data_IF_686264529193
#
_entry.id   IF_686264529193
#
_cell.length_a   1.000
_cell.length_b   1.000
_cell.length_c   1.000
_cell.angle_alpha   90.00
_cell.angle_beta   90.00
_cell.angle_gamma   90.00
#
_symmetry.space_group_name_H-M   'P 1'
#
loop_
_entity.id
_entity.type
_entity.pdbx_description
1 polymer ?
#
# COMPACT_ATOMS: atom_id res chain seq x y z
N UNK A 1 -3.13 -23.20 16.04
CA UNK A 1 -2.72 -22.92 16.35
C UNK A 1 -2.45 -22.11 16.31
N UNK A 2 -2.61 -22.55 15.99
CA UNK A 2 -2.31 -21.88 16.38
C UNK A 2 -2.40 -21.63 16.17
N UNK A 3 -2.39 -22.03 15.66
CA UNK A 3 -2.60 -21.38 15.67
C UNK A 3 -1.86 -20.95 15.84
N UNK A 4 -1.97 -21.17 15.12
CA UNK A 4 -2.11 -20.82 15.11
C UNK A 4 -1.51 -20.07 15.40
N UNK A 5 -1.79 -20.37 14.36
CA UNK A 5 -1.25 -20.16 14.66
C UNK A 5 -1.09 -19.49 15.03
N UNK A 6 -1.60 -19.87 14.90
CA UNK A 6 -1.51 -19.18 15.79
C UNK A 6 -1.69 -18.26 16.39
N UNK A 7 -1.73 -18.76 15.78
CA UNK A 7 -1.43 -18.26 16.63
C UNK A 7 -1.87 -17.93 17.02
N UNK A 8 -1.81 -17.59 16.78
CA UNK A 8 -1.41 -17.46 17.54
C UNK A 8 -1.69 -16.92 17.70
N UNK A 9 -1.38 -16.99 17.85
CA UNK A 9 -1.04 -16.71 18.03
C UNK A 9 -0.77 -15.78 18.89
N UNK A 10 -0.96 -16.06 18.34
CA UNK A 10 0.09 -15.88 18.86
C UNK A 10 0.32 -15.20 19.07
N UNK A 11 0.05 -15.20 18.71
CA UNK A 11 1.13 -14.94 19.39
C UNK A 11 1.46 -14.44 18.91
N UNK A 12 1.96 -15.28 19.18
CA UNK A 12 2.47 -14.73 19.77
C UNK A 12 2.82 -14.19 19.70
N UNK A 13 3.62 -14.52 20.24
CA UNK A 13 3.77 -14.31 20.62
C UNK A 13 4.30 -13.75 21.16
N UNK A 14 5.58 -14.33 21.21
CA UNK A 14 5.37 -13.71 21.29
C UNK A 14 6.52 -13.40 22.13
N UNK A 15 7.00 -13.38 22.39
CA UNK A 15 7.29 -12.97 22.59
C UNK A 15 7.84 -12.06 22.94
N UNK A 16 8.02 -11.86 23.18
CA UNK A 16 8.99 -10.43 22.87
C UNK A 16 9.14 -10.07 22.01
N UNK A 17 9.03 -9.46 22.00
CA UNK A 17 9.02 -8.88 21.04
C UNK A 17 8.78 -8.71 20.28
N UNK A 18 7.86 -8.87 20.02
CA UNK A 18 7.29 -8.94 19.42
C UNK A 18 6.73 -9.12 18.25
N UNK A 19 6.56 -9.72 17.07
CA UNK A 19 6.41 -8.90 16.14
C UNK A 19 4.58 -9.34 16.35
N UNK A 20 4.04 -8.38 15.80
CA UNK A 20 2.11 -8.05 15.93
C UNK A 20 2.01 -7.75 14.47
N UNK A 21 1.04 -8.46 14.11
CA UNK A 21 0.19 -8.35 12.77
C UNK A 21 -0.93 -7.66 12.63
N UNK A 22 -1.18 -6.81 12.12
CA UNK A 22 -1.98 -5.81 11.60
C UNK A 22 -2.79 -5.83 10.17
N UNK A 23 -3.77 -5.59 10.36
CA UNK A 23 -4.04 -5.44 8.84
C UNK A 23 -5.20 -4.54 9.05
N UNK A 24 -5.46 -3.87 7.41
CA UNK A 24 -6.28 -2.39 7.11
C UNK A 24 -6.82 -2.81 5.74
N UNK A 25 -7.79 -3.01 5.63
CA UNK A 25 -8.50 -2.70 3.76
C UNK A 25 -8.83 -1.57 3.42
N UNK A 26 -8.52 -1.23 2.29
CA UNK A 26 -8.02 0.16 1.79
C UNK A 26 -8.91 0.04 0.35
N UNK A 27 -9.28 1.40 -0.37
CA UNK A 27 -10.11 1.24 -1.45
C UNK A 27 -9.44 1.97 -2.37
N UNK A 28 -9.21 2.20 -3.58
CA UNK A 28 -7.62 3.13 -4.30
C UNK A 28 -9.26 3.93 -5.14
N UNK A 29 -9.15 4.93 -4.57
CA UNK A 29 -9.13 6.28 -5.18
C UNK A 29 -9.00 6.98 -6.19
N UNK A 30 -7.76 7.63 -6.24
CA UNK A 30 -7.21 7.66 -7.30
C UNK A 30 -7.56 6.95 -9.13
N UNK A 31 -7.67 8.01 -10.05
CA UNK A 31 -8.22 7.50 -11.08
C UNK A 31 -7.43 6.63 -11.76
N UNK A 32 -6.11 6.85 -11.80
CA UNK A 32 -5.31 5.73 -12.70
C UNK A 32 -5.28 4.94 -11.74
N UNK A 33 -5.53 4.62 -10.48
CA UNK A 33 -5.46 3.43 -10.04
C UNK A 33 -3.57 3.57 -9.38
N UNK A 34 -3.32 2.49 -8.45
CA UNK A 34 -1.59 2.56 -8.73
C UNK A 34 -0.73 2.17 -9.52
N UNK A 35 -0.53 3.44 -10.28
CA UNK A 35 0.46 3.11 -11.86
C UNK A 35 1.65 3.94 -10.98
N UNK A 36 2.43 3.77 -11.73
CA UNK A 36 4.19 3.77 -11.25
C UNK A 36 4.28 4.76 -10.34
N UNK A 37 4.03 6.41 -10.10
CA UNK A 37 4.27 7.15 -9.13
C UNK A 37 3.47 6.65 -7.91
N UNK A 38 2.27 6.71 -7.91
CA UNK A 38 1.60 6.29 -6.19
C UNK A 38 2.41 5.01 -6.14
N UNK A 39 3.09 3.80 -7.10
CA UNK A 39 2.92 2.94 -6.83
C UNK A 39 4.80 3.08 -5.90
N UNK A 40 5.12 3.80 -6.40
CA UNK A 40 6.72 4.35 -6.19
C UNK A 40 6.76 4.51 -4.62
N UNK A 41 5.92 5.92 -4.34
CA UNK A 41 5.55 6.73 -3.24
C UNK A 41 4.99 5.32 -2.02
N UNK A 42 4.76 4.29 -2.45
CA UNK A 42 3.87 3.44 -1.49
C UNK A 42 5.08 2.86 -0.91
N UNK A 43 5.57 2.10 -1.82
CA UNK A 43 6.63 1.02 -2.04
C UNK A 43 7.82 1.89 -0.84
N UNK A 44 8.18 3.07 -1.37
CA UNK A 44 8.97 3.79 -0.68
C UNK A 44 9.01 4.30 1.07
N UNK A 45 7.42 4.38 1.58
CA UNK A 45 7.05 4.33 2.81
C UNK A 45 6.94 3.30 3.11
N UNK A 46 6.48 1.89 2.30
CA UNK A 46 6.58 1.34 3.35
C UNK A 46 7.71 0.34 4.36
N UNK A 47 8.85 0.69 2.72
CA UNK A 47 10.29 0.37 3.00
C UNK A 47 10.81 0.84 4.42
N UNK A 48 10.40 2.24 4.61
CA UNK A 48 10.58 3.19 5.76
C UNK A 48 10.49 2.05 7.23
N UNK A 49 9.42 1.50 7.35
CA UNK A 49 9.18 0.63 8.55
C UNK A 49 9.99 -0.47 8.58
N UNK A 50 10.13 -0.79 10.31
CA UNK A 50 11.11 -2.04 9.94
C UNK A 50 9.94 -3.74 9.72
N UNK A 51 8.25 -3.14 9.91
CA UNK A 51 7.65 -4.31 9.84
C UNK A 51 7.82 -5.09 8.19
N UNK A 52 7.26 -6.05 8.03
CA UNK A 52 7.31 -6.52 6.41
C UNK A 52 5.89 -6.47 5.97
N UNK A 53 5.50 -6.25 5.13
CA UNK A 53 4.39 -5.43 4.05
C UNK A 53 4.45 -6.20 3.53
N UNK A 54 3.01 -6.34 2.69
CA UNK A 54 2.04 -7.27 1.75
C UNK A 54 0.55 -6.40 1.71
N UNK A 55 0.57 -6.48 0.00
CA UNK A 55 -0.81 -6.35 -0.34
C UNK A 55 -1.16 -7.65 -0.72
N UNK A 56 -2.61 -7.37 -0.67
CA UNK A 56 -3.19 -8.82 -0.67
C UNK A 56 -4.66 -8.27 -1.18
N UNK A 57 -4.81 -8.82 -2.21
CA UNK A 57 -6.06 -8.80 -3.53
C UNK A 57 -6.35 -9.95 -3.82
N UNK A 58 -7.57 -10.49 -3.29
CA UNK A 58 -8.22 -11.52 -3.30
C UNK A 58 -7.32 -12.81 -3.17
N UNK A 59 -6.71 -13.54 -3.48
CA UNK A 59 -5.89 -14.42 -2.51
C UNK A 59 -4.29 -14.23 -3.02
N UNK A 60 -4.83 -13.26 -3.85
CA UNK A 60 -2.55 -12.98 -3.89
C UNK A 60 -2.18 -11.87 -3.29
N UNK A 61 -0.61 -12.41 -2.80
CA UNK A 61 -0.27 -11.18 -2.11
C UNK A 61 0.94 -10.73 -2.77
N UNK A 62 1.03 -9.68 -2.44
CA UNK A 62 2.35 -8.64 -2.99
C UNK A 62 3.02 -8.31 -2.01
N UNK A 63 4.71 -8.11 -2.42
CA UNK A 63 5.26 -7.43 -1.23
C UNK A 63 5.25 -5.90 -1.87
N UNK A 64 4.88 -5.36 -0.46
CA UNK A 64 5.09 -3.71 -0.53
C UNK A 64 6.40 -2.87 -0.87
N UNK A 65 7.36 -4.10 -0.75
CA UNK A 65 8.90 -3.73 -0.62
C UNK A 65 9.28 -3.78 -2.41
N UNK A 66 8.44 -4.16 -3.09
CA UNK A 66 8.61 -4.30 -4.69
C UNK A 66 8.06 -3.53 -5.62
N UNK A 67 8.36 -2.36 -6.10
CA UNK A 67 7.57 -1.72 -7.33
C UNK A 67 7.04 -2.48 -8.57
N UNK A 68 7.68 -3.58 -8.61
CA UNK A 68 7.36 -4.44 -9.45
C UNK A 68 5.61 -5.33 -9.08
N UNK A 69 6.19 -5.53 -7.85
CA UNK A 69 5.29 -6.54 -7.50
C UNK A 69 3.43 -5.53 -6.96
N UNK A 70 3.79 -4.45 -6.56
CA UNK A 70 2.72 -3.76 -6.51
C UNK A 70 2.08 -3.00 -7.74
N UNK A 71 3.20 -3.01 -9.01
CA UNK A 71 2.16 -3.03 -10.19
C UNK A 71 1.74 -3.91 -10.49
N UNK A 72 1.97 -5.23 -10.53
CA UNK A 72 1.48 -6.29 -10.68
C UNK A 72 0.15 -6.80 -10.32
N UNK A 73 0.22 -6.14 -8.62
CA UNK A 73 -1.33 -6.13 -8.48
C UNK A 73 -2.24 -5.93 -9.13
N UNK A 74 -2.01 -4.85 -9.79
CA UNK A 74 -3.36 -4.26 -11.10
C UNK A 74 -3.99 -3.33 -10.11
N UNK A 75 -4.00 -2.79 -9.32
CA UNK A 75 -4.75 -2.08 -8.52
C UNK A 75 -5.36 -0.45 -9.32
N UNK A 76 -6.49 -1.20 -9.52
CA UNK A 76 -7.26 0.22 -10.54
C UNK A 76 -8.17 1.20 -9.64
N UNK A 77 -8.41 2.31 -10.01
CA UNK A 77 -9.85 2.96 -9.57
C UNK A 77 -11.21 2.19 -8.56
N UNK A 78 -11.18 1.97 -8.02
CA UNK A 78 -12.56 1.12 -7.36
C UNK A 78 -12.10 -0.19 -6.67
N UNK A 79 -11.08 -0.61 -7.04
CA UNK A 79 -10.68 -1.98 -6.08
C UNK A 79 -10.18 -1.54 -4.77
N UNK A 80 -10.74 -2.83 -4.20
CA UNK A 80 -9.98 -3.25 -2.97
C UNK A 80 -9.17 -3.89 -2.68
N UNK A 81 -7.94 -3.14 -1.80
CA UNK A 81 -7.18 -4.61 -1.27
C UNK A 81 -6.85 -4.82 0.33
N UNK A 82 -5.55 -5.01 0.45
CA UNK A 82 -5.61 -5.44 2.52
C UNK A 82 -4.43 -5.24 2.40
N UNK A 83 -3.75 -4.10 3.33
CA UNK A 83 -2.47 -4.06 3.64
C UNK A 83 -2.24 -4.73 4.86
N UNK A 84 -1.21 -5.60 4.80
CA UNK A 84 -0.91 -6.65 6.16
C UNK A 84 0.41 -6.42 6.50
N UNK A 85 1.09 -6.54 7.79
CA UNK A 85 2.22 -5.58 8.20
C UNK A 85 2.57 -6.71 9.26
N UNK A 86 3.71 -7.13 9.66
CA UNK A 86 4.15 -7.87 10.38
C UNK A 86 5.53 -7.44 10.96
N UNK A 87 5.22 -7.05 12.44
CA UNK A 87 7.26 -6.51 12.74
C UNK A 87 6.32 -5.49 14.01
N UNK A 88 8.14 -5.03 14.54
CA UNK A 88 7.45 -4.15 15.43
C UNK A 88 6.80 -2.94 15.50
N UNK A 89 6.49 -2.52 14.13
CA UNK A 89 5.87 -1.48 13.94
C UNK A 89 4.82 -1.56 13.28
N UNK A 90 4.23 -2.83 13.00
CA UNK A 90 2.89 -3.14 12.02
C UNK A 90 1.68 -2.44 12.28
N UNK A 91 1.52 -1.73 13.34
CA UNK A 91 0.19 -0.92 13.63
C UNK A 91 0.22 -0.04 13.01
N UNK A 92 1.58 0.79 12.92
CA UNK A 92 1.67 1.84 12.27
C UNK A 92 1.95 2.14 10.84
N UNK A 93 2.81 1.24 10.76
CA UNK A 93 2.93 0.94 9.33
C UNK A 93 1.58 0.62 8.55
N UNK A 94 0.56 -0.35 8.76
CA UNK A 94 -0.53 -0.11 8.21
C UNK A 94 -1.67 0.90 8.29
N UNK A 95 -1.45 1.40 9.37
CA UNK A 95 -2.05 3.01 9.86
C UNK A 95 -1.39 4.00 8.76
N UNK A 96 -0.38 4.13 8.20
CA UNK A 96 0.05 5.32 7.75
C UNK A 96 -0.19 5.06 6.26
N UNK A 97 0.27 3.48 6.06
CA UNK A 97 0.11 3.49 4.70
C UNK A 97 -1.55 3.20 3.84
N UNK A 98 -2.21 3.32 5.23
CA UNK A 98 -3.98 3.31 4.57
C UNK A 98 -4.32 4.92 4.24
N UNK A 99 -3.10 5.25 5.45
CA UNK A 99 -3.58 7.23 5.21
C UNK A 99 -3.09 7.38 3.89
N UNK A 100 -2.06 7.00 3.18
CA UNK A 100 -1.36 7.43 1.80
C UNK A 100 -2.09 7.24 0.63
N UNK A 101 -2.53 6.08 0.69
CA UNK A 101 -3.20 5.68 -0.42
C UNK A 101 -4.94 6.15 -0.23
N UNK A 102 -5.61 7.23 0.74
CA UNK A 102 -6.32 7.83 0.79
C UNK A 102 -6.09 9.00 0.25
N UNK A 103 -4.35 9.55 0.78
CA UNK A 103 -4.00 10.71 0.08
C UNK A 103 -3.82 10.97 -1.44
N UNK A 104 -3.78 9.31 -2.12
CA UNK A 104 -3.57 9.41 -3.46
C UNK A 104 -5.04 9.82 -4.05
N UNK A 105 -5.89 9.65 -4.05
CA UNK A 105 -6.86 9.58 -4.17
C UNK A 105 -7.44 11.11 -4.49
N UNK A 106 -6.59 12.07 -3.57
CA UNK A 106 -7.03 13.73 -3.91
C UNK A 106 -5.83 14.70 -4.39
N UNK A 107 -4.61 13.26 -4.80
CA UNK A 107 -3.44 14.46 -5.62
C UNK A 107 -3.36 14.57 -6.95
N UNK A 108 -3.29 15.44 -7.58
CA UNK A 108 -3.08 15.39 -8.95
C UNK A 108 -1.63 15.03 -9.18
N UNK A 109 -1.73 13.67 -10.14
CA UNK A 109 -0.75 13.10 -10.58
C UNK A 109 0.12 13.90 -11.94
N UNK A 110 -0.15 15.18 -11.96
CA UNK A 110 0.65 15.62 -13.01
C UNK A 110 -0.18 15.82 -14.38
N UNK A 111 -0.10 16.48 -14.65
CA UNK A 111 -0.63 16.62 -15.55
C UNK A 111 -1.28 15.32 -16.38
N UNK A 112 -1.50 14.51 -15.77
CA UNK A 112 -2.02 13.81 -16.67
C UNK A 112 -2.81 14.18 -17.52
N UNK A 113 -3.73 15.75 -17.22
CA UNK A 113 -4.74 16.27 -18.40
C UNK A 113 -3.96 17.01 -18.73
N UNK A 114 -4.06 16.94 -19.96
CA UNK A 114 -3.24 17.84 -20.63
C UNK A 114 -3.74 19.03 -20.36
N UNK A 115 -3.60 19.63 -19.98
CA UNK A 115 -3.52 20.89 -20.19
C UNK A 115 -3.73 21.38 -21.19
N UNK A 116 -4.24 20.84 -20.73
CA UNK A 116 -4.30 21.62 -21.52
C UNK A 116 -4.08 22.06 -21.13
N UNK A 117 -4.32 21.55 -21.74
CA UNK A 117 -3.42 22.24 -21.51
C UNK A 117 -3.43 22.45 -21.40
N UNK A 118 -3.27 21.96 -21.74
CA UNK A 118 -2.61 22.77 -21.06
C UNK A 118 -2.66 23.47 -21.81
N UNK A 119 -2.32 23.12 -21.91
CA UNK A 119 -2.23 23.12 -22.43
C UNK A 119 -1.58 23.67 -22.45
N UNK A 120 -1.64 23.20 -22.71
CA UNK A 120 -0.89 23.91 -22.49
C UNK A 120 -0.02 23.69 -22.59
N UNK A 121 -0.39 23.59 -23.35
CA UNK A 121 0.41 23.70 -23.30
C UNK A 121 0.56 24.09 -23.19
N UNK A 122 1.00 23.22 -23.47
CA UNK A 122 1.67 23.46 -23.24
C UNK A 122 2.28 23.68 -23.47
N UNK A 123 2.00 23.19 -23.65
CA UNK A 123 2.44 23.27 -23.61
C UNK A 123 3.17 23.01 -23.73
N UNK A 124 2.78 23.27 -23.89
CA UNK A 124 3.42 23.12 -24.10
C UNK A 124 4.27 22.59 -24.01
N UNK A 125 4.47 22.58 -23.97
CA UNK A 125 4.89 22.20 -24.09
C UNK A 125 5.16 22.55 -24.93
#
# INVERSE_FOLDING_TARGET
MAEQYRTDQSASRRGNGLAVLSREEITITNELGLHARPAAEFVRAATAFRSQIWLLKGSERFSAASIIDVLTANLNCGDTATIEAEGPDAEEAVKRLAELTREFGKKDWGSLRPRSLDLQAEEDF
#
